data_IF_288013588576
#
_entry.id   IF_288013588576
#
_cell.length_a   1.000
_cell.length_b   1.000
_cell.length_c   1.000
_cell.angle_alpha   90.00
_cell.angle_beta   90.00
_cell.angle_gamma   90.00
#
_symmetry.space_group_name_H-M   'P 1'
#
loop_
_entity.id
_entity.type
_entity.pdbx_description
1 polymer ?
#
# COMPACT_ATOMS: atom_id res chain seq x y z
N UNK A 1 0.33 -26.57 12.99
CA UNK A 1 0.65 -28.19 13.13
C UNK A 1 -0.60 -28.58 14.05
N UNK A 2 -1.24 -28.21 14.79
CA UNK A 2 -2.46 -28.86 15.83
C UNK A 2 -3.55 -28.81 14.50
N UNK A 3 -3.78 -28.13 13.78
CA UNK A 3 -4.86 -28.05 12.49
C UNK A 3 -4.43 -28.76 11.71
N UNK A 4 -3.60 -29.33 11.50
CA UNK A 4 -2.91 -30.21 9.98
C UNK A 4 -3.15 -31.58 10.80
N UNK A 5 -2.86 -31.97 12.13
CA UNK A 5 -2.89 -33.08 12.70
C UNK A 5 -4.01 -33.53 12.85
N UNK A 6 -4.99 -33.00 13.08
CA UNK A 6 -6.27 -32.61 13.56
C UNK A 6 -7.21 -33.24 12.79
N UNK A 7 -7.00 -32.39 11.40
CA UNK A 7 -7.38 -32.47 10.01
C UNK A 7 -7.14 -33.92 9.10
N UNK A 8 -5.72 -34.16 9.52
CA UNK A 8 -5.24 -35.16 8.79
C UNK A 8 -5.40 -36.50 9.30
N UNK A 9 -5.81 -36.66 11.08
CA UNK A 9 -6.75 -37.33 11.69
C UNK A 9 -8.04 -37.73 11.41
N UNK A 10 -8.51 -36.96 11.35
CA UNK A 10 -10.48 -37.11 10.95
C UNK A 10 -10.20 -38.22 9.61
N UNK A 11 -9.90 -37.43 8.62
CA UNK A 11 -9.41 -37.78 7.26
C UNK A 11 -8.50 -39.19 7.06
N UNK A 12 -7.93 -39.94 8.04
CA UNK A 12 -7.16 -41.19 7.61
C UNK A 12 -8.25 -42.40 7.85
N UNK A 13 -8.46 -43.21 6.81
CA UNK A 13 -9.39 -44.27 6.52
C UNK A 13 -11.04 -43.48 6.63
N UNK A 14 -11.01 -42.31 6.04
CA UNK A 14 -12.30 -41.95 5.90
C UNK A 14 -12.47 -41.09 4.29
N UNK A 15 -13.25 -41.81 4.09
CA UNK A 15 -13.47 -41.61 2.36
C UNK A 15 -14.45 -40.49 2.04
N UNK A 16 -14.85 -40.09 2.93
CA UNK A 16 -16.07 -39.06 2.54
C UNK A 16 -15.20 -37.95 3.21
N UNK A 17 -14.06 -37.93 3.81
CA UNK A 17 -13.15 -36.69 4.03
C UNK A 17 -12.57 -36.38 2.97
N UNK A 18 -12.59 -35.29 2.15
CA UNK A 18 -11.72 -35.39 0.57
C UNK A 18 -10.66 -34.47 0.83
N UNK A 19 -11.05 -33.80 1.80
CA UNK A 19 -9.76 -32.33 2.29
C UNK A 19 -8.59 -33.38 3.39
N UNK A 20 -7.55 -32.89 3.05
CA UNK A 20 -6.52 -33.40 3.89
C UNK A 20 -5.54 -32.75 4.67
N UNK A 21 -5.85 -31.24 3.74
CA UNK A 21 -4.94 -29.82 4.37
C UNK A 21 -5.94 -29.05 4.73
N UNK A 22 -6.14 -28.25 6.10
CA UNK A 22 -7.49 -27.39 6.75
C UNK A 22 -6.85 -25.71 5.70
N UNK A 23 -6.06 -26.06 5.06
CA UNK A 23 -5.31 -24.62 4.97
C UNK A 23 -5.11 -24.62 3.21
N UNK A 24 -5.28 -23.48 2.43
CA UNK A 24 -4.06 -23.83 1.07
C UNK A 24 -2.76 -22.99 1.09
N UNK A 25 -3.16 -22.11 1.81
CA UNK A 25 -1.33 -21.43 1.98
C UNK A 25 -1.75 -20.97 3.21
N UNK A 26 0.07 -20.72 3.58
CA UNK A 26 0.78 -20.24 5.04
C UNK A 26 1.12 -18.66 4.75
N UNK A 27 0.29 -18.03 5.41
CA UNK A 27 1.40 -16.39 5.50
C UNK A 27 1.95 -15.96 6.69
N UNK A 28 2.94 -16.17 6.86
CA UNK A 28 3.37 -15.88 8.45
C UNK A 28 3.73 -14.24 8.51
N UNK A 29 3.14 -13.50 9.28
CA UNK A 29 3.10 -12.00 9.60
C UNK A 29 4.21 -11.46 10.45
N UNK A 30 5.34 -10.29 10.18
CA UNK A 30 6.10 -9.78 11.29
C UNK A 30 5.36 -9.41 12.57
N UNK A 31 5.96 -9.19 13.54
CA UNK A 31 5.61 -8.75 15.00
C UNK A 31 5.70 -7.08 15.28
N UNK A 32 4.59 -6.80 15.52
CA UNK A 32 4.77 -5.32 16.74
C UNK A 32 5.82 -5.24 17.66
N UNK A 33 7.34 -4.24 17.36
CA UNK A 33 7.71 -4.27 18.22
C UNK A 33 7.54 -3.03 18.73
N UNK A 34 8.54 -2.76 20.11
CA UNK A 34 8.62 -1.15 20.60
C UNK A 34 9.94 -1.48 21.32
N UNK A 35 10.42 -0.18 21.60
CA UNK A 35 11.65 0.11 22.79
C UNK A 35 11.61 -0.55 23.73
N UNK A 36 12.68 -1.10 23.88
CA UNK A 36 12.56 -1.75 25.50
C UNK A 36 13.08 -0.23 27.03
N UNK A 37 12.98 0.16 27.77
CA UNK A 37 12.84 0.72 29.20
C UNK A 37 13.72 0.25 30.32
N UNK A 38 14.60 0.41 30.99
CA UNK A 38 14.85 0.42 32.04
C UNK A 38 15.35 1.06 32.81
N UNK A 39 14.85 0.99 34.40
CA UNK A 39 15.31 2.07 35.10
C UNK A 39 17.16 2.08 35.84
N UNK A 40 17.76 3.10 36.51
CA UNK A 40 18.97 2.62 36.92
C UNK A 40 19.24 1.17 37.74
N UNK A 41 18.44 0.70 37.94
CA UNK A 41 18.51 -0.48 38.74
C UNK A 41 18.71 -2.01 37.60
N UNK A 42 18.29 -1.67 36.59
CA UNK A 42 17.53 -2.79 35.54
C UNK A 42 16.65 -3.21 35.55
N UNK A 43 15.73 -2.42 36.16
CA UNK A 43 14.28 -2.85 36.01
C UNK A 43 13.42 -2.35 35.00
N UNK A 44 13.07 -3.23 34.31
CA UNK A 44 12.00 -2.39 33.06
C UNK A 44 10.91 -1.51 33.48
N UNK A 45 10.46 -0.69 32.35
CA UNK A 45 10.00 0.27 32.83
C UNK A 45 9.06 0.24 31.95
N UNK A 46 7.26 0.22 31.72
CA UNK A 46 6.55 0.91 30.38
C UNK A 46 6.69 1.58 29.97
N UNK A 47 5.91 2.23 28.79
CA UNK A 47 6.00 3.21 27.95
C UNK A 47 5.20 3.83 28.59
N UNK A 48 4.62 3.97 29.36
CA UNK A 48 3.49 5.06 30.49
C UNK A 48 4.69 5.37 31.32
N UNK A 49 5.82 4.85 31.99
CA UNK A 49 6.17 5.16 32.99
C UNK A 49 7.38 6.25 32.68
N UNK A 50 7.72 6.37 30.99
CA UNK A 50 8.77 7.16 30.37
C UNK A 50 8.10 8.10 29.65
N UNK A 51 9.17 9.47 30.00
CA UNK A 51 9.34 10.67 28.75
C UNK A 51 10.54 11.19 28.64
N UNK A 52 10.07 11.92 27.18
CA UNK A 52 11.00 12.39 26.87
C UNK A 52 11.30 14.02 27.72
N UNK A 53 12.41 14.33 28.38
CA UNK A 53 12.76 15.29 28.45
C UNK A 53 12.73 16.85 27.90
N UNK A 54 13.42 18.01 27.82
CA UNK A 54 13.32 19.26 27.09
C UNK A 54 14.48 18.92 26.14
N UNK A 55 15.28 18.22 26.82
CA UNK A 55 16.70 17.25 25.46
C UNK A 55 16.89 16.37 24.64
N UNK A 56 15.65 15.83 24.60
CA UNK A 56 15.07 14.84 23.69
C UNK A 56 15.63 13.44 24.45
N UNK A 57 16.64 13.22 25.96
CA UNK A 57 16.68 12.03 26.59
C UNK A 57 15.34 11.56 27.43
N UNK A 58 15.32 10.42 27.29
CA UNK A 58 14.31 9.62 27.98
C UNK A 58 14.49 9.61 29.56
N UNK A 59 13.55 9.73 30.62
CA UNK A 59 13.46 9.95 32.07
C UNK A 59 12.04 8.98 32.33
N UNK A 60 11.98 8.97 33.39
CA UNK A 60 11.06 8.19 34.23
C UNK A 60 10.14 9.01 34.59
N UNK A 61 8.69 9.28 34.95
CA UNK A 61 7.98 10.18 34.81
C UNK A 61 7.77 10.68 36.22
N UNK A 62 7.92 9.56 37.28
CA UNK A 62 7.88 9.87 38.74
C UNK A 62 9.01 10.68 39.48
N UNK A 63 10.30 10.75 39.10
CA UNK A 63 11.15 11.19 39.85
C UNK A 63 11.93 11.95 39.02
N UNK A 64 12.06 11.67 37.28
CA UNK A 64 12.53 12.33 36.30
C UNK A 64 14.22 11.76 36.60
N UNK A 65 14.24 10.37 37.00
CA UNK A 65 15.53 9.64 36.92
C UNK A 65 15.87 9.32 35.24
N UNK A 66 16.73 9.02 35.20
CA UNK A 66 17.56 8.69 33.43
C UNK A 66 16.84 7.54 33.45
N UNK A 67 16.38 7.03 31.99
CA UNK A 67 16.39 5.87 31.69
C UNK A 67 16.92 5.27 30.78
N UNK A 68 17.53 4.30 30.82
CA UNK A 68 17.97 3.63 29.22
C UNK A 68 17.14 3.11 28.52
N UNK A 69 17.40 2.93 27.23
CA UNK A 69 16.73 2.94 25.95
C UNK A 69 17.53 1.48 25.53
N UNK A 70 16.87 0.13 25.52
CA UNK A 70 17.40 -0.64 24.75
C UNK A 70 16.59 -0.73 23.53
N UNK A 71 17.00 -1.91 22.75
CA UNK A 71 16.48 -1.72 21.17
C UNK A 71 14.91 -2.31 20.92
N UNK A 72 14.75 -2.22 20.00
CA UNK A 72 13.12 -2.20 19.41
C UNK A 72 13.06 -3.71 19.27
N UNK A 73 12.15 -4.44 20.26
CA UNK A 73 12.06 -6.13 20.03
C UNK A 73 10.19 -5.62 20.10
N UNK A 74 10.07 -7.59 20.02
CA UNK A 74 8.61 -7.50 19.95
C UNK A 74 8.08 -7.53 21.26
N UNK A 75 6.51 -6.87 21.10
CA UNK A 75 6.13 -6.67 22.53
C UNK A 75 6.04 -7.62 23.41
N UNK A 76 6.12 -7.92 24.60
CA UNK A 76 6.03 -9.02 25.70
C UNK A 76 5.87 -8.28 27.28
N UNK A 77 4.84 -8.54 27.78
CA UNK A 77 4.44 -8.62 29.31
C UNK A 77 5.65 -8.83 29.87
N UNK A 78 6.77 -9.76 29.70
CA UNK A 78 8.24 -9.78 30.91
C UNK A 78 8.93 -8.30 30.28
N UNK A 79 8.87 -7.87 29.32
CA UNK A 79 10.08 -6.61 29.32
C UNK A 79 9.09 -5.18 29.21
N UNK A 80 7.65 -5.51 29.93
CA UNK A 80 6.85 -4.56 29.87
C UNK A 80 6.71 -3.35 28.84
N UNK A 81 7.44 -3.65 27.22
CA UNK A 81 7.45 -3.22 26.34
C UNK A 81 6.16 -3.14 25.87
N UNK A 82 4.61 -3.49 26.59
CA UNK A 82 3.36 -3.71 25.53
C UNK A 82 2.52 -2.18 25.82
N UNK A 83 2.32 -2.45 24.17
CA UNK A 83 0.88 -0.94 24.10
C UNK A 83 -0.02 -1.51 24.00
N UNK A 84 -0.97 -1.00 25.22
CA UNK A 84 -2.49 -1.31 25.19
C UNK A 84 -3.01 -0.43 24.43
N UNK A 85 -3.64 -1.88 23.51
CA UNK A 85 -4.88 -1.59 22.15
C UNK A 85 -6.31 -1.05 22.66
N UNK A 86 -6.51 -1.31 23.69
CA UNK A 86 -7.59 -0.55 24.49
C UNK A 86 -7.76 1.30 24.16
N UNK A 87 -6.09 1.57 25.41
CA UNK A 87 -5.99 2.89 25.28
C UNK A 87 -5.71 3.51 23.60
N UNK A 88 -5.23 2.81 23.11
CA UNK A 88 -5.38 3.09 21.77
C UNK A 88 -6.30 3.43 20.81
N UNK A 89 -7.22 2.59 21.10
CA UNK A 89 -8.94 2.69 20.02
C UNK A 89 -9.50 3.52 21.37
N UNK A 90 -9.39 3.76 22.36
CA UNK A 90 -9.85 5.07 22.67
C UNK A 90 -9.64 6.16 22.58
N UNK A 91 -8.12 6.46 21.96
CA UNK A 91 -7.53 7.52 21.87
C UNK A 91 -7.58 8.01 20.05
N UNK A 92 -7.94 7.28 19.51
CA UNK A 92 -7.65 6.65 18.01
C UNK A 92 -8.55 6.50 17.27
N UNK A 93 -9.54 5.93 17.79
CA UNK A 93 -10.38 4.75 16.85
C UNK A 93 -9.53 3.73 16.77
N UNK A 94 -10.26 2.23 16.34
CA UNK A 94 -9.74 0.88 15.66
C UNK A 94 -9.09 1.45 14.40
N UNK A 95 -9.80 2.26 13.70
CA UNK A 95 -9.45 2.54 12.17
C UNK A 95 -7.72 2.94 12.06
N UNK A 96 -7.72 3.87 12.29
CA UNK A 96 -6.50 4.65 12.72
C UNK A 96 -5.26 3.39 13.08
N UNK A 97 -5.72 2.74 14.02
CA UNK A 97 -4.41 1.87 14.67
C UNK A 97 -4.29 1.12 13.65
N UNK A 98 -5.36 0.17 12.74
CA UNK A 98 -5.73 -0.54 11.85
C UNK A 98 -4.70 -0.13 10.63
N UNK A 99 -4.97 1.22 10.00
CA UNK A 99 -4.22 1.67 9.36
C UNK A 99 -3.03 2.15 9.55
N UNK A 100 -2.51 2.39 10.98
CA UNK A 100 -0.89 2.55 10.87
C UNK A 100 -0.34 1.37 10.82
N UNK A 101 -1.23 0.24 11.14
CA UNK A 101 -0.05 -1.14 10.89
C UNK A 101 -0.29 -1.94 9.72
N UNK A 102 -1.05 -1.75 9.10
CA UNK A 102 -0.87 -1.76 7.65
C UNK A 102 -0.49 -0.55 6.43
N UNK A 103 0.09 0.21 6.87
CA UNK A 103 1.25 1.44 6.10
C UNK A 103 2.45 1.05 6.30
N UNK A 104 3.04 1.20 7.21
CA UNK A 104 4.16 0.91 7.44
C UNK A 104 5.24 0.17 6.91
N UNK A 105 4.74 -1.14 6.85
CA UNK A 105 6.08 -1.85 6.30
C UNK A 105 5.19 -3.20 5.54
N UNK A 106 5.52 -3.91 4.50
CA UNK A 106 5.01 -5.38 3.95
C UNK A 106 4.85 -6.59 5.33
N UNK A 107 3.21 -6.50 5.11
CA UNK A 107 3.25 -7.74 6.24
C UNK A 107 3.97 -8.61 6.88
N UNK A 108 5.04 -9.18 5.84
CA UNK A 108 5.65 -9.61 6.29
C UNK A 108 7.04 -9.48 7.15
N UNK A 109 7.00 -8.41 7.79
CA UNK A 109 7.94 -7.74 8.54
C UNK A 109 7.58 -7.28 9.27
N UNK A 110 8.50 -7.09 10.45
CA UNK A 110 8.31 -6.52 12.18
C UNK A 110 8.40 -4.87 11.36
N UNK A 111 7.15 -4.46 12.70
CA UNK A 111 6.68 -3.27 12.51
C UNK A 111 6.94 -2.43 13.77
N UNK A 112 7.66 -0.96 13.77
CA UNK A 112 8.23 -0.63 15.14
C UNK A 112 6.56 0.43 15.09
N UNK A 113 6.24 0.41 16.52
CA UNK A 113 5.32 0.85 17.10
C UNK A 113 5.43 2.41 16.84
N UNK A 114 4.61 3.64 17.12
CA UNK A 114 5.07 4.84 16.76
C UNK A 114 3.38 5.50 16.98
N UNK A 115 3.83 5.81 18.06
CA UNK A 115 2.36 7.05 18.19
C UNK A 115 2.04 8.25 17.36
N UNK A 116 3.06 8.97 17.22
CA UNK A 116 3.18 9.87 16.10
C UNK A 116 2.65 9.42 14.67
N UNK A 117 3.06 7.83 14.10
CA UNK A 117 2.85 7.16 12.94
C UNK A 117 0.78 7.32 13.40
N UNK A 118 0.22 6.66 14.52
CA UNK A 118 -0.98 6.19 14.47
C UNK A 118 -1.76 7.52 14.85
N UNK A 119 -0.96 8.61 15.44
CA UNK A 119 -1.77 10.00 15.37
C UNK A 119 -1.96 10.86 13.71
N UNK A 120 -1.21 10.55 12.65
CA UNK A 120 -0.69 10.78 11.39
C UNK A 120 -2.18 9.31 10.28
N UNK A 121 -2.05 8.81 11.37
CA UNK A 121 -2.80 7.97 10.62
C UNK A 121 -4.49 8.82 11.02
N UNK A 122 -4.69 8.42 11.98
CA UNK A 122 -5.98 9.44 12.58
C UNK A 122 -6.42 10.59 11.71
N UNK A 123 -5.70 11.55 11.44
CA UNK A 123 -5.59 12.76 11.06
C UNK A 123 -5.69 12.43 9.45
N UNK A 124 -4.77 11.17 8.99
CA UNK A 124 -5.54 10.63 7.40
C UNK A 124 -6.87 10.75 7.55
N UNK A 125 -7.18 9.68 8.13
CA UNK A 125 -8.82 9.19 8.19
C UNK A 125 -9.56 10.55 8.46
N UNK A 126 -9.21 11.73 9.04
CA UNK A 126 -10.20 12.68 8.90
C UNK A 126 -10.30 13.49 8.15
N UNK A 127 -8.84 13.30 7.33
CA UNK A 127 -9.24 14.22 5.55
C UNK A 127 -9.76 13.49 5.05
N UNK A 128 -10.04 11.85 5.03
CA UNK A 128 -11.05 11.36 4.33
C UNK A 128 -12.47 11.51 4.45
N UNK A 129 -12.83 11.59 5.45
CA UNK A 129 -14.10 11.99 6.03
C UNK A 129 -14.27 13.45 5.52
N UNK A 130 -13.38 14.02 5.74
CA UNK A 130 -13.72 15.34 5.33
C UNK A 130 -13.87 15.19 3.96
N UNK A 131 -13.14 15.02 2.61
CA UNK A 131 -12.95 14.91 1.52
C UNK A 131 -14.64 14.32 0.95
N UNK A 132 -15.06 13.02 1.87
CA UNK A 132 -16.41 13.02 1.61
C UNK A 132 -17.61 13.94 1.95
N UNK A 133 -17.78 15.12 3.11
CA UNK A 133 -18.40 16.13 3.01
C UNK A 133 -18.49 17.05 2.33
N UNK A 134 -17.01 17.39 1.72
CA UNK A 134 -16.89 18.65 0.82
C UNK A 134 -17.55 17.97 -0.80
N UNK A 135 -17.53 16.65 -1.08
CA UNK A 135 -17.47 16.26 -2.40
C UNK A 135 -19.53 15.90 -2.13
N UNK A 136 -19.70 15.39 -1.01
CA UNK A 136 -21.44 15.84 -1.08
C UNK A 136 -21.73 16.92 -1.25
N UNK A 137 -21.30 18.25 -1.19
CA UNK A 137 -22.27 19.81 -1.15
C UNK A 137 -21.66 20.30 -1.97
N UNK A 138 -20.23 19.68 -2.56
CA UNK A 138 -19.82 19.96 -3.54
C UNK A 138 -21.10 20.82 -5.19
N UNK A 139 -21.14 21.76 -5.32
CA UNK A 139 -21.80 22.16 -6.80
C UNK A 139 -21.13 21.74 -7.83
N UNK A 140 -22.27 21.14 -9.17
CA UNK A 140 -21.97 21.30 -9.88
C UNK A 140 -21.04 21.64 -10.88
N UNK A 141 -20.19 21.19 -11.89
CA UNK A 141 -19.32 21.18 -12.16
C UNK A 141 -19.19 20.80 -13.94
N UNK A 142 -18.86 21.18 -14.81
CA UNK A 142 -18.62 21.11 -16.33
C UNK A 142 -18.02 19.70 -16.47
N UNK A 143 -17.83 18.54 -17.13
CA UNK A 143 -17.44 17.44 -17.47
C UNK A 143 -16.00 17.38 -18.15
N UNK A 144 -15.28 18.79 -18.30
CA UNK A 144 -14.15 18.54 -19.18
C UNK A 144 -13.11 17.26 -18.58
N UNK A 145 -13.09 17.35 -17.82
CA UNK A 145 -11.82 16.74 -17.22
C UNK A 145 -12.40 15.20 -16.86
N UNK A 146 -13.59 14.37 -16.80
CA UNK A 146 -13.91 13.84 -16.42
C UNK A 146 -13.58 12.12 -17.30
N UNK A 147 -12.95 12.38 -18.30
CA UNK A 147 -12.27 11.09 -18.96
C UNK A 147 -10.87 11.06 -18.23
N UNK A 148 -10.20 11.95 -18.13
CA UNK A 148 -8.75 11.89 -18.20
C UNK A 148 -8.59 11.59 -16.03
N UNK A 149 -9.41 11.64 -15.38
CA UNK A 149 -9.80 11.82 -13.92
C UNK A 149 -10.01 10.12 -13.77
N UNK A 150 -11.21 9.94 -14.46
CA UNK A 150 -11.86 8.41 -14.16
C UNK A 150 -10.68 6.97 -14.90
N UNK A 151 -10.14 7.56 -15.86
CA UNK A 151 -8.91 6.80 -16.19
C UNK A 151 -7.41 7.05 -15.51
N UNK A 152 -7.55 7.77 -14.78
CA UNK A 152 -6.62 7.46 -13.22
C UNK A 152 -7.09 6.65 -12.20
N UNK A 153 -8.37 7.15 -11.62
CA UNK A 153 -9.04 6.60 -10.90
C UNK A 153 -8.75 4.91 -11.14
N UNK A 154 -9.52 4.73 -12.12
CA UNK A 154 -9.25 3.30 -12.98
C UNK A 154 -8.25 2.82 -12.75
N UNK A 155 -6.73 2.98 -13.19
CA UNK A 155 -5.35 3.02 -13.04
C UNK A 155 -5.13 2.88 -11.60
N UNK A 156 -5.20 3.28 -10.70
CA UNK A 156 -5.68 3.08 -9.00
C UNK A 156 -6.09 1.89 -8.38
N UNK A 157 -7.58 1.77 -8.68
CA UNK A 157 -8.48 0.48 -8.33
C UNK A 157 -7.55 -0.87 -9.17
N UNK A 158 -7.31 -0.85 -10.50
CA UNK A 158 -6.35 -2.08 -10.57
C UNK A 158 -4.99 -2.18 -10.08
N UNK A 159 -4.06 -1.11 -9.90
CA UNK A 159 -3.00 -1.77 -9.49
C UNK A 159 -3.53 -2.02 -7.77
N UNK A 160 -4.14 -1.12 -7.05
CA UNK A 160 -4.77 -1.80 -5.62
C UNK A 160 -4.96 -3.19 -5.63
N UNK A 161 -6.36 -3.43 -6.56
CA UNK A 161 -6.61 -4.51 -6.58
C UNK A 161 -5.43 -6.13 -6.39
N UNK A 162 -4.23 -5.44 -7.30
CA UNK A 162 -3.08 -6.64 -7.70
C UNK A 162 -2.45 -6.27 -6.34
N UNK A 163 -2.22 -5.26 -5.48
CA UNK A 163 -1.60 -5.20 -4.41
C UNK A 163 -2.40 -6.10 -3.51
N UNK A 164 -3.34 -6.17 -3.33
CA UNK A 164 -4.07 -6.49 -2.14
C UNK A 164 -3.87 -8.31 -2.42
N UNK A 165 -4.55 -8.64 -3.77
CA UNK A 165 -4.04 -9.99 -4.27
C UNK A 165 -2.78 -10.83 -3.99
N UNK A 166 -1.88 -9.78 -3.80
CA UNK A 166 -0.14 -10.54 -3.78
C UNK A 166 0.07 -9.35 -2.38
N UNK A 167 -0.65 -9.39 -1.16
CA UNK A 167 -0.58 -9.13 0.19
C UNK A 167 0.56 -7.78 0.38
N UNK A 168 0.38 -7.16 -0.35
CA UNK A 168 1.52 -5.80 -0.37
C UNK A 168 0.41 -4.82 -0.12
N UNK A 169 0.17 -4.57 1.16
CA UNK A 169 -0.79 -4.00 2.14
C UNK A 169 -0.51 -2.61 2.27
N UNK A 170 0.58 -2.36 2.48
CA UNK A 170 1.56 -0.75 2.42
C UNK A 170 1.76 -0.27 1.07
N UNK A 171 1.94 -0.79 0.31
CA UNK A 171 1.67 -0.38 -1.38
C UNK A 171 0.37 0.07 -1.28
N UNK A 172 -1.41 -0.48 -1.11
CA UNK A 172 -2.10 -0.20 -1.04
C UNK A 172 -2.52 1.30 -0.20
N UNK A 173 -2.15 1.57 0.71
CA UNK A 173 -2.16 2.16 1.74
C UNK A 173 -1.29 3.82 1.13
N UNK A 174 0.07 3.40 0.18
CA UNK A 174 0.86 4.32 -0.34
C UNK A 174 0.09 5.03 -1.75
N UNK A 175 -1.06 4.13 -2.64
CA UNK A 175 -1.83 4.28 -3.31
C UNK A 175 -2.98 5.13 -3.23
N UNK A 176 -3.96 5.11 -2.05
CA UNK A 176 -4.73 5.70 -1.48
C UNK A 176 -4.39 6.98 -0.76
N UNK A 177 -2.89 7.70 -0.70
CA UNK A 177 -2.74 8.67 -0.39
C UNK A 177 -2.27 9.35 -1.89
N UNK A 178 -2.31 8.90 -3.02
CA UNK A 178 -2.16 9.60 -3.88
C UNK A 178 -3.34 9.88 -4.64
N UNK A 179 -4.28 8.90 -4.18
CA UNK A 179 -5.98 8.87 -5.04
C UNK A 179 -6.44 10.22 -3.62
N UNK A 180 -5.71 10.32 -2.36
CA UNK A 180 -6.45 11.62 -2.24
C UNK A 180 -5.49 12.65 -2.56
N UNK A 181 -4.54 12.88 -3.05
CA UNK A 181 -4.09 13.85 -3.63
C UNK A 181 -4.77 14.04 -4.96
N UNK A 182 -5.24 13.11 -5.80
CA UNK A 182 -5.89 13.33 -7.31
C UNK A 182 -7.12 13.69 -6.94
N UNK A 183 -7.64 13.73 -5.81
CA UNK A 183 -9.06 14.12 -5.75
C UNK A 183 -9.34 16.16 -5.50
N UNK A 184 -7.93 16.00 -4.01
CA UNK A 184 -7.88 17.43 -3.88
C UNK A 184 -7.19 18.75 -5.00
N UNK A 185 -6.38 17.66 -6.39
CA UNK A 185 -5.99 18.63 -6.95
C UNK A 185 -6.86 18.84 -8.36
N UNK A 186 -8.40 18.25 -8.21
CA UNK A 186 -8.96 18.48 -8.83
C UNK A 186 -10.70 18.74 -8.55
N UNK A 187 -10.43 18.79 -7.17
CA UNK A 187 -11.85 19.26 -6.63
C UNK A 187 -12.63 20.61 -6.81
N UNK A 188 -11.53 21.54 -7.43
CA UNK A 188 -12.26 22.64 -7.79
C UNK A 188 -12.16 22.69 -9.14
N UNK A 189 -11.55 21.48 -9.87
CA UNK A 189 -11.29 21.51 -11.72
C UNK A 189 -12.83 21.26 -11.71
N UNK A 190 -13.04 21.57 -13.46
CA UNK A 190 -14.36 21.36 -14.24
C UNK A 190 -14.25 19.69 -14.50
N UNK A 191 -14.40 18.79 -13.29
CA UNK A 191 -14.68 17.59 -13.11
C UNK A 191 -16.11 17.39 -12.76
N UNK A 192 -17.47 16.97 -13.23
CA UNK A 192 -18.59 16.64 -12.82
C UNK A 192 -19.04 15.87 -11.33
N UNK A 193 -19.76 16.50 -10.58
CA UNK A 193 -19.96 15.79 -9.29
C UNK A 193 -20.19 14.26 -9.68
N UNK A 194 -21.14 13.77 -10.90
CA UNK A 194 -21.13 12.03 -11.03
C UNK A 194 -19.90 11.07 -11.03
N UNK A 195 -18.70 12.06 -11.95
CA UNK A 195 -17.51 11.67 -11.90
C UNK A 195 -16.91 11.59 -10.35
N UNK A 196 -16.70 12.67 -9.55
CA UNK A 196 -16.42 12.76 -8.44
C UNK A 196 -16.60 11.78 -7.43
N UNK A 197 -18.14 11.46 -7.56
CA UNK A 197 -18.84 11.04 -6.45
C UNK A 197 -18.51 9.25 -6.99
N UNK A 198 -18.77 8.85 -8.16
CA UNK A 198 -18.27 7.35 -8.54
C UNK A 198 -17.18 7.25 -7.86
N UNK A 199 -16.16 7.67 -8.68
CA UNK A 199 -14.90 7.55 -8.09
C UNK A 199 -14.53 7.50 -6.56
N UNK A 200 -14.79 8.39 -5.71
CA UNK A 200 -14.74 8.72 -4.34
C UNK A 200 -15.63 7.18 -3.40
N UNK A 201 -16.79 6.84 -3.74
CA UNK A 201 -17.27 5.73 -3.68
C UNK A 201 -16.57 4.59 -4.23
N UNK A 202 -16.16 4.46 -5.22
CA UNK A 202 -15.20 3.29 -5.39
C UNK A 202 -13.69 3.43 -4.43
N UNK A 203 -13.22 4.52 -4.04
CA UNK A 203 -12.13 4.83 -2.78
C UNK A 203 -12.49 4.25 -1.54
N UNK A 204 -13.69 4.94 -1.32
CA UNK A 204 -14.35 4.65 -0.04
C UNK A 204 -14.24 3.06 -0.17
N UNK A 205 -15.25 2.40 -1.27
CA UNK A 205 -15.06 0.61 -0.65
C UNK A 205 -13.76 -0.13 -0.77
N UNK A 206 -13.33 0.27 -1.02
CA UNK A 206 -11.39 0.19 -0.91
C UNK A 206 -11.20 0.20 0.41
N UNK A 207 -11.37 0.99 0.26
CA UNK A 207 -10.99 1.41 2.17
C UNK A 207 -11.65 0.43 3.20
N UNK A 208 -12.83 -0.32 2.80
CA UNK A 208 -13.75 -1.35 4.14
C UNK A 208 -12.78 -2.33 4.65
N UNK A 209 -11.87 -3.03 4.09
CA UNK A 209 -11.03 -4.04 4.72
C UNK A 209 -9.85 -3.77 5.38
N UNK A 210 -9.97 -1.83 5.53
CA UNK A 210 -8.54 -1.41 6.27
C UNK A 210 -9.28 -0.70 7.36
N UNK A 211 -9.86 0.05 6.75
CA UNK A 211 -10.94 1.18 7.58
C UNK A 211 -12.77 1.04 7.74
N UNK A 212 -12.99 0.23 8.09
CA UNK A 212 -14.58 -0.25 8.05
C UNK A 212 -15.25 0.98 8.66
N UNK A 213 -15.09 1.22 9.76
CA UNK A 213 -16.18 2.03 10.80
C UNK A 213 -15.80 3.32 9.68
N UNK A 214 -15.39 4.14 9.57
CA UNK A 214 -15.20 5.20 8.89
C UNK A 214 -15.38 5.03 6.96
N UNK A 215 -15.21 3.65 6.73
CA UNK A 215 -16.08 3.46 5.19
C UNK A 215 -17.02 3.49 4.84
N UNK A 216 -17.95 2.62 6.26
CA UNK A 216 -19.75 2.71 5.96
C UNK A 216 -19.79 3.52 6.63
N UNK A 217 -19.83 4.37 7.58
CA UNK A 217 -19.71 6.20 7.69
C UNK A 217 -19.86 6.90 6.42
N UNK A 218 -18.57 6.89 5.70
CA UNK A 218 -19.04 7.88 4.02
C UNK A 218 -19.79 7.27 3.25
N UNK A 219 -19.36 5.85 3.17
CA UNK A 219 -20.58 5.30 2.16
C UNK A 219 -22.20 5.68 2.30
N UNK A 220 -22.44 5.31 3.45
CA UNK A 220 -23.54 5.66 4.15
C UNK A 220 -24.24 7.28 4.00
N UNK A 221 -23.40 8.14 3.95
CA UNK A 221 -23.03 9.75 3.88
C UNK A 221 -23.82 9.64 2.34
N UNK A 222 -22.84 8.96 1.62
CA UNK A 222 -22.31 9.61 0.04
C UNK A 222 -23.92 8.41 -0.56
N UNK A 223 -24.52 8.30 0.30
CA UNK A 223 -25.95 7.22 -0.57
C UNK A 223 -25.38 6.40 -1.33
N UNK A 224 -24.25 5.28 -0.83
CA UNK A 224 -23.66 4.43 -1.88
C UNK A 224 -24.68 3.07 -2.11
N UNK A 225 -25.27 2.87 -3.17
CA UNK A 225 -25.37 1.38 -3.64
C UNK A 225 -23.96 0.45 -3.71
N UNK A 226 -24.78 -1.09 -4.04
CA UNK A 226 -23.96 -1.89 -3.66
C UNK A 226 -22.67 -2.14 -2.78
N UNK A 227 -22.66 -1.62 -1.14
CA UNK A 227 -21.57 -1.01 -0.74
C UNK A 227 -20.77 -2.57 -0.79
N UNK A 228 -21.63 -4.00 -0.69
CA UNK A 228 -20.52 -4.96 -0.80
C UNK A 228 -20.07 -5.54 -2.07
N UNK A 229 -20.09 -4.91 -2.87
CA UNK A 229 -19.34 -5.42 -4.41
C UNK A 229 -17.88 -4.52 -4.47
N UNK A 230 -16.58 -5.29 -4.67
CA UNK A 230 -15.67 -4.67 -4.99
C UNK A 230 -15.37 -3.79 -6.39
N UNK A 231 -14.62 -2.60 -6.32
CA UNK A 231 -15.19 -1.39 -7.94
C UNK A 231 -14.67 -2.33 -8.71
N UNK A 232 -15.55 -2.18 -9.50
CA UNK A 232 -15.00 -2.80 -11.44
C UNK A 232 -14.20 -2.07 -11.86
N UNK A 233 -13.07 -3.12 -12.83
CA UNK A 233 -11.76 -2.23 -13.39
C UNK A 233 -12.66 -2.51 -14.75
N UNK A 234 -12.73 -0.90 -15.57
CA UNK A 234 -13.20 -1.13 -16.43
C UNK A 234 -11.81 -1.24 -17.65
N UNK A 235 -11.60 -2.43 -18.56
CA UNK A 235 -10.05 -2.98 -18.88
C UNK A 235 -9.90 -2.47 -20.15
N UNK A 236 -11.01 -1.49 -20.94
CA UNK A 236 -10.61 -0.28 -21.72
C UNK A 236 -10.23 1.17 -21.24
N UNK A 237 -10.32 1.06 -20.09
CA UNK A 237 -10.00 2.46 -19.31
C UNK A 237 -8.81 2.08 -18.66
N UNK A 238 -7.77 1.37 -18.74
CA UNK A 238 -6.10 0.73 -18.12
C UNK A 238 -5.35 1.54 -19.00
N UNK A 239 -5.06 2.48 -18.32
CA UNK A 239 -4.21 3.57 -18.61
C UNK A 239 -2.64 2.19 -18.95
N UNK A 240 -2.01 2.06 -19.96
CA UNK A 240 -0.83 1.47 -20.37
C UNK A 240 -0.19 2.06 -19.57
N UNK A 241 0.75 1.27 -18.66
CA UNK A 241 1.72 1.96 -18.19
C UNK A 241 2.91 2.00 -18.69
N UNK A 242 3.33 3.42 -19.03
CA UNK A 242 4.36 3.68 -19.48
C UNK A 242 5.61 3.68 -18.69
N UNK A 243 7.19 3.23 -19.59
CA UNK A 243 8.49 2.94 -18.52
C UNK A 243 8.88 3.28 -19.55
N UNK A 244 10.62 3.54 -18.96
CA UNK A 244 11.21 4.64 -19.82
C UNK A 244 12.92 3.04 -19.75
N UNK A 245 12.68 2.61 -21.28
CA UNK A 245 13.45 1.62 -21.23
C UNK A 245 15.01 2.17 -21.91
N UNK A 246 16.22 1.19 -21.51
CA UNK A 246 17.91 1.50 -21.80
C UNK A 246 17.55 0.61 -23.46
N UNK A 247 18.07 1.22 -24.38
CA UNK A 247 19.02 0.47 -25.59
C UNK A 247 20.14 0.70 -25.50
N UNK A 248 20.98 -0.34 -25.76
CA UNK A 248 22.48 -0.77 -24.85
C UNK A 248 22.79 -1.31 -26.67
N UNK A 249 23.91 -1.04 -27.27
CA UNK A 249 25.08 -1.43 -27.97
C UNK A 249 25.74 -2.08 -27.25
N UNK A 250 26.59 -3.37 -27.57
CA UNK A 250 27.57 -3.39 -26.62
C UNK A 250 27.86 -3.31 -25.24
N UNK A 251 26.83 -3.98 -24.53
CA UNK A 251 26.61 -2.93 -22.86
C UNK A 251 26.66 -1.27 -22.92
N UNK A 252 26.39 -0.66 -23.89
CA UNK A 252 26.91 1.08 -23.72
C UNK A 252 25.75 1.67 -23.88
N UNK A 253 24.78 1.95 -23.32
CA UNK A 253 23.25 3.34 -23.54
C UNK A 253 23.78 3.73 -24.33
N UNK A 254 22.92 3.61 -25.31
CA UNK A 254 22.65 4.51 -26.76
C UNK A 254 21.38 5.59 -26.86
N UNK A 255 20.40 5.42 -26.19
CA UNK A 255 19.14 6.37 -26.26
C UNK A 255 18.03 5.23 -25.06
N UNK A 256 16.76 6.41 -24.60
CA UNK A 256 15.97 5.64 -23.68
C UNK A 256 14.80 6.47 -24.24
N UNK A 257 13.73 5.13 -24.82
CA UNK A 257 12.34 5.25 -25.23
C UNK A 257 11.43 5.19 -24.32
N UNK A 258 10.64 5.45 -24.42
CA UNK A 258 9.15 5.53 -23.35
C UNK A 258 8.14 4.31 -24.26
N UNK A 259 8.52 3.39 -23.47
CA UNK A 259 7.51 2.25 -24.45
C UNK A 259 5.85 1.59 -22.94
N UNK A 260 5.28 1.37 -23.71
CA UNK A 260 3.98 0.50 -22.68
C UNK A 260 4.89 -0.85 -22.24
N UNK A 261 4.41 -0.85 -20.47
CA UNK A 261 4.86 -2.24 -19.67
C UNK A 261 4.55 -3.48 -20.76
N UNK A 262 5.22 -4.12 -20.38
CA UNK A 262 5.21 -5.35 -20.78
C UNK A 262 5.31 -5.63 -22.23
N UNK A 263 5.44 -4.68 -22.91
CA UNK A 263 5.49 -5.15 -24.25
C UNK A 263 6.68 -6.01 -24.51
N UNK A 264 6.59 -6.88 -25.80
CA UNK A 264 7.21 -8.20 -26.33
C UNK A 264 8.84 -8.07 -26.52
N UNK A 265 9.79 -8.63 -26.65
CA UNK A 265 10.69 -8.41 -26.96
C UNK A 265 11.03 -8.13 -28.85
N UNK A 266 9.80 -8.70 -29.70
CA UNK A 266 9.56 -8.73 -31.03
C UNK A 266 9.26 -7.25 -30.81
N UNK A 267 7.64 -6.94 -30.70
CA UNK A 267 7.59 -5.46 -31.04
C UNK A 267 8.65 -4.48 -29.87
N UNK A 268 9.35 -4.46 -29.27
CA UNK A 268 10.33 -3.53 -28.94
C UNK A 268 11.53 -4.03 -30.08
N UNK A 269 12.16 -4.77 -30.41
CA UNK A 269 12.92 -4.50 -31.68
C UNK A 269 12.73 -4.03 -32.68
N UNK A 270 11.56 -3.73 -33.13
CA UNK A 270 10.94 -3.15 -34.50
C UNK A 270 10.95 -1.52 -33.99
N UNK A 271 10.41 -1.24 -32.06
CA UNK A 271 10.80 0.71 -32.30
C UNK A 271 11.81 0.87 -32.54
N UNK A 272 13.32 -0.62 -31.85
CA UNK A 272 14.33 0.20 -32.09
C UNK A 272 15.12 0.10 -33.48
N UNK A 273 14.66 -0.59 -34.39
CA UNK A 273 14.83 -0.44 -35.44
C UNK A 273 14.37 0.89 -36.08
N UNK A 274 13.58 1.62 -35.79
CA UNK A 274 12.85 2.37 -36.15
C UNK A 274 13.18 3.65 -35.59
N UNK A 275 14.42 3.73 -34.52
CA UNK A 275 14.56 4.62 -33.84
C UNK A 275 15.76 5.55 -34.79
N UNK A 276 15.95 6.69 -35.01
CA UNK A 276 16.98 6.96 -35.98
C UNK A 276 18.69 6.93 -35.06
N UNK A 277 18.52 7.50 -33.43
CA UNK A 277 19.47 7.15 -33.71
C UNK A 277 20.35 5.66 -33.33
N UNK A 278 19.78 4.56 -33.46
CA UNK A 278 19.71 3.30 -33.33
C UNK A 278 20.08 2.51 -35.08
N UNK A 279 19.58 2.86 -35.65
CA UNK A 279 18.94 2.82 -36.78
C UNK A 279 20.46 3.13 -37.60
N UNK A 280 21.07 3.91 -37.78
CA UNK A 280 22.63 4.34 -38.10
C UNK A 280 23.72 3.56 -37.32
N UNK A 281 23.24 2.94 -36.42
CA UNK A 281 24.33 2.17 -35.74
C UNK A 281 24.28 0.47 -35.90
N UNK A 282 23.06 0.02 -36.40
CA UNK A 282 23.06 -1.12 -36.55
C UNK A 282 22.69 -1.60 -38.31
N UNK A 283 22.99 -0.77 -38.73
CA UNK A 283 22.08 -0.97 -40.04
C UNK A 283 23.54 -1.49 -40.85
N UNK A 284 24.90 -1.20 -40.63
CA UNK A 284 26.26 -1.86 -41.46
C UNK A 284 26.27 -3.32 -40.39
N UNK A 285 25.91 -3.19 -39.39
CA UNK A 285 26.56 -4.30 -38.73
C UNK A 285 25.66 -5.27 -38.55
N UNK A 286 25.96 -6.87 -38.40
CA UNK A 286 25.27 -8.14 -38.24
C UNK A 286 24.56 -8.08 -36.47
N UNK A 287 24.29 -8.20 -36.11
CA UNK A 287 23.46 -8.01 -34.75
C UNK A 287 23.35 -9.76 -34.58
N UNK A 288 24.68 -10.22 -33.82
CA UNK A 288 25.29 -11.29 -33.28
C UNK A 288 24.06 -11.94 -32.33
N UNK A 289 23.52 -11.04 -31.15
CA UNK A 289 22.91 -11.28 -29.66
C UNK A 289 22.07 -10.57 -29.52
N UNK A 290 20.96 -10.68 -29.64
CA UNK A 290 19.49 -9.26 -28.79
C UNK A 290 19.64 -9.88 -27.10
N UNK A 291 19.47 -8.99 -26.14
CA UNK A 291 19.81 -9.59 -24.63
C UNK A 291 18.74 -8.94 -24.38
N UNK A 292 17.55 -9.69 -23.98
CA UNK A 292 16.30 -8.15 -23.29
C UNK A 292 15.83 -8.83 -21.93
N UNK A 293 16.09 -7.80 -21.13
CA UNK A 293 15.39 -7.97 -19.67
C UNK A 293 14.30 -7.04 -19.89
N UNK A 294 12.88 -7.88 -19.48
CA UNK A 294 11.58 -7.06 -19.86
C UNK A 294 11.51 -5.64 -18.66
N UNK A 295 10.82 -4.96 -19.27
CA UNK A 295 10.05 -3.41 -18.89
C UNK A 295 11.83 -2.67 -18.71
N UNK A 296 12.80 -3.04 -18.71
CA UNK A 296 14.11 -2.47 -18.27
C UNK A 296 15.13 -2.31 -19.26
N UNK A 297 15.59 -3.01 -20.01
CA UNK A 297 16.38 -3.08 -20.91
C UNK A 297 16.93 -3.67 -21.90
N UNK A 298 17.19 -3.55 -23.49
CA UNK A 298 17.58 -4.78 -24.36
C UNK A 298 18.27 -4.11 -24.85
N UNK A 299 19.52 -4.44 -25.53
CA UNK A 299 20.85 -4.56 -25.92
C UNK A 299 21.05 -5.63 -26.72
N UNK A 300 21.70 -4.85 -27.88
CA UNK A 300 22.51 -5.71 -29.09
C UNK A 300 23.31 -5.23 -29.07
N UNK A 301 24.12 -6.78 -29.27
CA UNK A 301 25.82 -7.52 -29.67
C UNK A 301 25.99 -7.63 -30.73
N UNK A 302 26.88 -6.76 -31.63
CA UNK A 302 26.90 -6.54 -33.08
C UNK A 302 28.52 -7.41 -33.09
#
# INVERSE_FOLDING_TARGET
>A
LYSRFFMRSIAYKNEKFKFKEPFEGLFTQGMVCHETYKDQNGKWLTPTEVEKNSNGKFQKISDKSAVEVGPSESMSKSKKNVIDPESMIKSYGADAVRWFILSDSPPEKDIQWSNQGVNAAYKFLQKIYNLCCVIKDRKERENLFDKGFDLKMNSYVNKITKSINDFNLNVVVANVYEIYNLFSDHIDKKVSNKSMKNNLINLIKILIPFTPHIAYECLQMLKAKEIKEWPKIDTKLILKEKIKMAIQINGKTRDIIEIEKGINQISIEKICKNNVKIKNKIIDKSVKKVIFVKDRIINFIL
#
